data_IF_027591324252
#
_entry.id   IF_027591324252
#
_cell.length_a   1.000
_cell.length_b   1.000
_cell.length_c   1.000
_cell.angle_alpha   90.00
_cell.angle_beta   90.00
_cell.angle_gamma   90.00
#
_symmetry.space_group_name_H-M   'P 1'
#
loop_
_entity.id
_entity.type
_entity.pdbx_description
1 polymer ?
#
# COMPACT_ATOMS: atom_id res chain seq x y z
N UNK A 1 14.35 7.93 6.85
CA UNK A 1 13.85 6.94 5.59
C UNK A 1 13.47 8.34 5.26
N UNK A 2 13.84 8.38 3.75
CA UNK A 2 13.51 9.35 2.87
C UNK A 2 12.33 9.20 2.02
N UNK A 3 11.00 10.16 2.27
CA UNK A 3 10.00 10.18 1.41
C UNK A 3 10.18 10.57 0.31
N UNK A 4 9.22 10.16 -0.63
CA UNK A 4 8.94 11.24 -1.74
C UNK A 4 6.89 11.47 -1.47
N UNK A 5 7.24 12.93 -2.90
CA UNK A 5 5.66 13.17 -2.72
C UNK A 5 4.67 11.87 -3.17
N UNK A 6 4.95 11.20 -3.74
CA UNK A 6 4.27 9.74 -4.07
C UNK A 6 4.01 8.37 -3.44
N UNK A 7 4.29 8.58 -2.31
CA UNK A 7 4.39 7.78 -1.02
C UNK A 7 2.83 7.12 -0.76
N UNK A 8 2.38 5.67 -0.75
CA UNK A 8 1.45 5.65 -0.88
C UNK A 8 1.01 4.11 -0.12
N UNK A 9 0.14 4.18 0.60
CA UNK A 9 -0.71 2.80 0.94
C UNK A 9 -1.84 2.40 0.94
N UNK A 10 -1.62 0.76 0.30
CA UNK A 10 -2.97 -0.19 0.38
C UNK A 10 -3.51 -0.52 1.36
N UNK A 11 -4.65 0.23 2.03
CA UNK A 11 -5.02 -0.21 3.45
C UNK A 11 -6.71 -1.39 2.78
N UNK A 12 -6.61 -2.19 3.73
CA UNK A 12 -7.33 -3.42 3.49
C UNK A 12 -7.74 -4.32 2.28
N UNK A 13 -6.07 -4.64 1.88
CA UNK A 13 -6.36 -5.14 0.67
C UNK A 13 -5.29 -6.47 1.07
N UNK A 14 -6.55 -7.80 1.29
CA UNK A 14 -5.93 -9.37 2.04
C UNK A 14 -4.95 -9.75 1.23
N UNK A 15 -5.08 -9.46 -0.30
CA UNK A 15 -4.03 -10.50 -1.43
C UNK A 15 -4.75 -11.62 -1.61
N UNK A 16 -5.49 -11.84 -1.52
CA UNK A 16 -6.67 -12.96 -1.77
C UNK A 16 -6.03 -13.62 -3.51
N UNK A 17 -5.34 -14.00 -3.80
CA UNK A 17 -5.18 -15.02 -5.18
C UNK A 17 -4.17 -14.06 -5.83
N UNK A 18 -3.22 -12.95 -4.94
CA UNK A 18 -2.59 -11.66 -5.62
C UNK A 18 -3.42 -10.99 -6.13
N UNK A 19 -4.37 -10.12 -5.55
CA UNK A 19 -5.06 -8.90 -5.81
C UNK A 19 -4.28 -7.88 -5.18
N UNK A 20 -3.46 -7.97 -3.99
CA UNK A 20 -2.99 -6.72 -3.74
C UNK A 20 -1.88 -6.54 -4.80
N UNK A 21 -1.08 -7.55 -5.40
CA UNK A 21 -0.40 -7.39 -6.23
C UNK A 21 -0.43 -6.78 -7.45
N UNK A 22 -1.47 -7.17 -8.31
CA UNK A 22 -2.00 -6.64 -9.50
C UNK A 22 -2.62 -4.89 -9.14
N UNK A 23 -3.31 -5.26 -8.26
CA UNK A 23 -3.27 -3.28 -7.87
C UNK A 23 -2.24 -2.81 -7.83
N UNK A 24 -1.21 -3.08 -6.32
CA UNK A 24 0.27 -2.15 -6.63
C UNK A 24 0.84 -2.54 -8.17
N UNK A 25 1.06 -3.40 -9.22
CA UNK A 25 1.77 -3.02 -9.78
C UNK A 25 1.15 -1.96 -10.93
N UNK A 26 -0.39 -1.53 -11.07
CA UNK A 26 -0.73 -0.54 -11.49
C UNK A 26 -0.68 0.98 -11.09
N UNK A 27 -1.03 0.70 -9.65
CA UNK A 27 0.21 2.15 -8.99
C UNK A 27 1.38 2.60 -9.11
N UNK A 28 2.36 1.59 -9.34
CA UNK A 28 3.51 1.72 -9.50
C UNK A 28 3.76 2.50 -11.14
N UNK A 29 2.99 1.65 -11.56
CA UNK A 29 3.23 2.21 -13.24
C UNK A 29 2.48 3.59 -14.24
N UNK A 30 1.36 3.89 -12.97
CA UNK A 30 1.21 5.76 -12.98
C UNK A 30 1.96 6.22 -12.23
N UNK A 31 3.39 5.97 -11.67
CA UNK A 31 4.31 6.88 -10.73
C UNK A 31 3.91 7.04 -9.23
N UNK A 32 3.49 6.36 -8.81
CA UNK A 32 3.49 6.19 -7.25
C UNK A 32 4.44 5.00 -6.94
N UNK A 33 4.68 5.29 -5.48
CA UNK A 33 5.51 4.50 -4.56
C UNK A 33 4.58 3.57 -3.68
N UNK A 34 4.41 2.30 -3.76
CA UNK A 34 3.73 1.66 -3.12
C UNK A 34 4.36 1.06 -1.84
N UNK A 35 4.82 2.66 -0.42
CA UNK A 35 5.19 1.55 1.17
C UNK A 35 4.86 0.78 1.64
N UNK A 36 3.55 0.54 1.48
CA UNK A 36 2.96 -1.00 2.29
C UNK A 36 1.43 -1.18 1.89
N UNK A 37 1.52 -2.21 2.42
CA UNK A 37 0.18 -2.78 2.31
C UNK A 37 -0.61 -3.84 3.24
N UNK A 38 -1.64 -3.32 3.22
CA UNK A 38 -2.23 -4.06 4.81
C UNK A 38 -3.27 -4.52 4.28
N UNK A 39 -3.68 -6.12 4.60
CA UNK A 39 -1.83 -6.57 5.45
C UNK A 39 -1.79 -7.99 4.51
N UNK A 40 -2.57 -8.31 3.48
CA UNK A 40 -2.06 -9.31 2.15
C UNK A 40 -0.50 -8.75 1.89
N UNK A 41 0.30 -10.13 1.85
CA UNK A 41 1.91 -9.64 1.87
C UNK A 41 2.83 -8.64 2.80
N UNK A 42 2.04 -8.41 3.22
CA UNK A 42 2.45 -7.19 4.63
C UNK A 42 3.56 -7.14 5.18
N UNK A 43 4.20 -6.78 5.49
CA UNK A 43 5.82 -7.17 6.51
C UNK A 43 5.65 -5.87 7.18
N UNK A 44 5.96 -6.37 8.64
CA UNK A 44 6.21 -5.40 9.71
C UNK A 44 6.99 -4.54 9.70
N UNK A 45 8.04 -4.26 8.89
CA UNK A 45 8.66 -2.82 8.57
C UNK A 45 8.22 -2.23 8.34
N UNK A 46 7.21 -1.93 6.67
CA UNK A 46 6.55 -1.75 6.48
C UNK A 46 4.98 -1.14 6.73
N UNK A 47 4.21 -1.72 7.61
CA UNK A 47 3.62 -1.30 8.82
C UNK A 47 4.16 -0.04 9.65
N UNK A 48 5.21 -0.26 9.83
CA UNK A 48 6.06 0.76 10.83
C UNK A 48 5.94 1.93 9.84
N UNK A 49 6.76 1.86 8.67
CA UNK A 49 7.21 2.77 7.86
C UNK A 49 5.52 3.57 7.75
N UNK A 50 4.56 3.00 7.17
CA UNK A 50 2.93 3.16 6.70
C UNK A 50 2.80 5.10 7.20
N UNK A 51 2.90 5.42 8.58
CA UNK A 51 2.37 6.77 9.04
C UNK A 51 3.86 7.56 7.99
N UNK A 52 4.63 7.28 7.47
CA UNK A 52 5.68 8.45 6.56
C UNK A 52 4.45 8.53 5.26
N UNK A 53 3.90 7.79 4.95
CA UNK A 53 2.53 7.85 3.72
C UNK A 53 2.16 9.36 3.64
N UNK A 54 2.13 9.54 1.91
CA UNK A 54 1.20 11.02 1.90
C UNK A 54 0.00 10.80 1.55
N UNK A 55 -0.77 9.59 1.44
CA UNK A 55 -2.12 9.21 1.42
C UNK A 55 -2.00 7.72 1.44
N UNK A 56 -3.35 7.19 2.21
CA UNK A 56 -4.03 5.98 2.58
C UNK A 56 -5.15 5.76 1.65
N UNK A 57 -4.90 4.86 0.49
CA UNK A 57 -5.48 4.30 -0.26
C UNK A 57 -6.62 3.27 0.17
N UNK A 58 -7.50 3.45 0.82
CA UNK A 58 -8.57 2.22 1.58
C UNK A 58 -9.01 1.18 0.32
N UNK A 59 -9.41 0.31 0.36
CA UNK A 59 -9.84 -0.73 -0.30
C UNK A 59 -10.85 -1.18 0.30
N UNK A 60 -10.40 -2.37 1.79
CA UNK A 60 -12.08 -2.60 2.85
C UNK A 60 -12.27 -1.69 3.27
N UNK A 61 -13.33 -0.66 3.27
CA UNK A 61 -13.83 0.33 3.93
C UNK A 61 -14.61 -0.16 5.21
N UNK A 62 -15.45 -1.68 4.79
CA UNK A 62 -16.51 -1.92 5.56
C UNK A 62 -17.03 -1.30 6.87
N UNK A 63 -18.84 -0.57 6.41
CA UNK A 63 -19.55 0.29 7.29
C UNK A 63 -19.73 -0.27 8.26
#
# INVERSE_FOLDING_TARGET
>A
FEGTPYDVAIIGDYNIGGDAWSSRILLEEIGLRVVAQWSGDGTLTEMKATPNVKLNLIHCYRS
#
